data_IF_763522330828
#
_entry.id   IF_763522330828
#
_cell.length_a   1.000
_cell.length_b   1.000
_cell.length_c   1.000
_cell.angle_alpha   90.00
_cell.angle_beta   90.00
_cell.angle_gamma   90.00
#
_symmetry.space_group_name_H-M   'P 1'
#
loop_
_entity.id
_entity.type
_entity.pdbx_description
1 polymer ?
#
# COMPACT_ATOMS: atom_id res chain seq x y z
N UNK A 1 6.78 -1.62 -31.45
CA UNK A 1 6.35 -2.13 -29.88
C UNK A 1 7.29 -2.85 -29.34
N UNK A 2 8.02 -2.40 -28.52
CA UNK A 2 8.96 -2.85 -27.85
C UNK A 2 8.50 -3.83 -26.67
N UNK A 3 8.54 -5.49 -27.30
CA UNK A 3 7.62 -6.04 -25.94
C UNK A 3 8.05 -6.07 -24.76
N UNK A 4 9.47 -6.29 -24.04
CA UNK A 4 9.73 -5.85 -23.21
C UNK A 4 10.00 -4.91 -22.23
N UNK A 5 9.43 -3.45 -23.05
CA UNK A 5 8.85 -2.60 -22.33
C UNK A 5 7.22 -2.44 -21.93
N UNK A 6 6.47 -3.53 -22.67
CA UNK A 6 5.26 -3.44 -22.27
C UNK A 6 5.00 -4.35 -20.93
N UNK A 7 5.51 -5.03 -20.40
CA UNK A 7 5.28 -5.74 -19.19
C UNK A 7 5.05 -5.03 -17.90
N UNK A 8 3.85 -5.14 -17.72
CA UNK A 8 2.79 -4.26 -16.69
C UNK A 8 2.54 -5.44 -15.11
N UNK A 9 3.38 -4.75 -14.60
CA UNK A 9 3.22 -5.13 -13.15
C UNK A 9 1.80 -4.81 -12.73
N UNK A 10 1.24 -5.86 -12.06
CA UNK A 10 0.06 -5.88 -11.00
C UNK A 10 0.17 -4.66 -9.63
N UNK A 11 -1.07 -3.81 -10.41
CA UNK A 11 -1.07 -2.72 -9.28
C UNK A 11 -0.54 -3.26 -7.73
N UNK A 12 -1.48 -4.35 -7.06
CA UNK A 12 -1.69 -4.84 -6.04
C UNK A 12 0.33 -4.81 -5.66
N UNK A 13 0.78 -5.56 -6.31
CA UNK A 13 2.53 -5.73 -6.17
C UNK A 13 2.81 -4.66 -6.05
N UNK A 14 2.81 -3.49 -7.21
CA UNK A 14 3.40 -2.02 -6.86
C UNK A 14 3.02 -1.26 -5.28
N UNK A 15 2.01 -1.23 -4.55
CA UNK A 15 1.41 -1.39 -3.52
C UNK A 15 1.88 -1.68 -2.45
N UNK A 16 2.19 -3.26 -2.52
CA UNK A 16 2.86 -3.85 -1.69
C UNK A 16 4.71 -3.40 -1.81
N UNK A 17 5.37 -3.08 -2.86
CA UNK A 17 6.42 -2.55 -2.86
C UNK A 17 6.70 -1.21 -2.16
N UNK A 18 5.72 -0.10 -2.72
CA UNK A 18 5.70 1.33 -1.92
C UNK A 18 5.60 1.04 -0.78
N UNK A 19 4.66 -0.17 0.35
CA UNK A 19 4.07 0.07 1.13
C UNK A 19 5.46 -0.58 2.18
N UNK A 20 5.93 -1.87 1.81
CA UNK A 20 7.34 -2.18 2.20
C UNK A 20 8.26 -0.75 2.13
N UNK A 21 8.88 -0.46 1.50
CA UNK A 21 9.75 0.63 1.13
C UNK A 21 9.36 1.63 2.14
N UNK A 22 8.35 2.10 2.55
CA UNK A 22 7.66 2.46 3.70
C UNK A 22 8.00 2.35 5.10
N UNK A 23 7.74 1.02 5.09
CA UNK A 23 8.06 0.61 6.89
C UNK A 23 9.26 0.12 6.55
N UNK A 24 9.82 -0.74 5.95
CA UNK A 24 11.49 -0.53 5.95
C UNK A 24 11.92 0.83 6.26
N UNK A 25 11.82 1.67 6.24
CA UNK A 25 12.76 3.04 6.41
C UNK A 25 12.29 3.57 7.77
N UNK A 26 11.44 2.87 8.29
CA UNK A 26 10.67 3.45 10.21
C UNK A 26 11.84 1.80 10.94
N UNK A 27 11.67 0.51 10.06
CA UNK A 27 12.24 -0.73 10.62
C UNK A 27 13.67 -0.35 10.71
N UNK A 28 14.54 -0.67 9.60
CA UNK A 28 15.78 -0.22 9.47
C UNK A 28 16.42 1.71 10.37
N UNK A 29 16.88 1.27 11.21
CA UNK A 29 17.94 2.41 11.96
C UNK A 29 18.86 2.06 10.79
N UNK A 30 19.80 3.16 10.58
CA UNK A 30 20.75 2.90 9.89
C UNK A 30 21.56 2.97 11.07
N UNK A 31 22.54 1.84 11.12
CA UNK A 31 23.56 1.35 12.11
C UNK A 31 23.17 1.02 13.51
N UNK A 32 23.80 -0.19 14.07
CA UNK A 32 24.27 -0.56 15.19
C UNK A 32 23.79 -0.21 16.59
N UNK A 33 22.54 -1.26 16.59
CA UNK A 33 22.61 -1.51 18.23
C UNK A 33 22.30 -3.21 18.58
N UNK A 34 23.25 -3.68 18.44
CA UNK A 34 22.97 -5.29 18.42
C UNK A 34 22.96 -5.25 20.35
N UNK A 35 21.42 -5.04 20.17
CA UNK A 35 20.94 -5.73 21.36
C UNK A 35 20.81 -7.31 21.90
N UNK A 36 21.83 -7.80 22.49
CA UNK A 36 21.71 -9.23 23.71
C UNK A 36 21.63 -10.26 22.38
N UNK A 37 23.20 -11.31 22.34
CA UNK A 37 22.98 -12.19 22.47
C UNK A 37 21.63 -12.76 22.83
N UNK A 38 20.87 -13.43 23.04
CA UNK A 38 19.82 -14.67 23.46
C UNK A 38 18.64 -14.32 23.15
N UNK A 39 18.58 -15.04 21.34
CA UNK A 39 16.90 -15.91 20.77
C UNK A 39 17.99 -16.04 19.42
N UNK A 40 18.90 -16.47 19.23
CA UNK A 40 18.96 -17.09 17.64
C UNK A 40 17.82 -17.87 17.08
N UNK A 41 17.46 -17.64 16.15
CA UNK A 41 17.28 -18.78 14.93
C UNK A 41 17.73 -17.96 13.83
N UNK A 42 18.81 -18.36 13.33
CA UNK A 42 19.45 -18.04 12.19
C UNK A 42 18.62 -17.81 10.87
N UNK A 43 19.19 -16.97 10.04
CA UNK A 43 18.96 -16.56 8.77
C UNK A 43 20.28 -16.71 8.02
N UNK A 44 20.39 -17.20 7.22
CA UNK A 44 21.59 -16.47 6.64
C UNK A 44 22.24 -15.17 6.32
N UNK A 45 23.45 -14.52 6.15
CA UNK A 45 24.15 -13.44 6.19
C UNK A 45 24.27 -13.88 4.29
N UNK A 46 24.31 -12.98 3.32
CA UNK A 46 24.54 -12.97 2.29
C UNK A 46 25.52 -11.11 1.98
N UNK A 47 27.08 -11.11 2.43
CA UNK A 47 27.49 -9.84 2.29
C UNK A 47 27.53 -9.53 1.52
N UNK A 48 27.78 -7.67 1.72
CA UNK A 48 28.81 -6.49 1.07
C UNK A 48 29.26 -5.61 2.05
N UNK A 49 30.07 -5.15 2.09
CA UNK A 49 31.29 -4.32 2.34
C UNK A 49 30.69 -2.85 1.72
N UNK A 50 31.15 -1.82 2.90
CA UNK A 50 31.84 -0.73 2.70
C UNK A 50 31.65 0.05 3.99
N UNK A 51 32.43 0.71 3.85
CA UNK A 51 33.58 1.35 5.17
C UNK A 51 32.87 2.51 5.45
N UNK A 52 33.14 3.27 6.82
CA UNK A 52 32.36 4.28 7.81
C UNK A 52 33.39 5.43 6.96
N UNK A 53 32.33 6.85 7.73
CA UNK A 53 32.86 7.91 7.91
C UNK A 53 31.93 8.20 9.15
N UNK A 54 32.26 9.21 9.78
CA UNK A 54 32.25 9.76 10.92
C UNK A 54 30.79 10.99 10.74
N UNK A 55 30.00 11.08 11.41
CA UNK A 55 29.60 12.38 12.29
C UNK A 55 29.05 12.16 13.42
N UNK A 56 29.57 12.72 14.51
CA UNK A 56 28.71 12.85 15.73
C UNK A 56 27.71 13.75 15.43
N UNK A 57 26.19 13.21 16.21
CA UNK A 57 25.19 14.26 16.33
C UNK A 57 24.38 13.18 17.33
N UNK A 58 24.05 14.01 18.63
CA UNK A 58 23.58 14.04 19.93
C UNK A 58 22.03 13.38 18.99
N UNK A 59 21.46 12.36 19.48
CA UNK A 59 19.58 12.45 19.92
C UNK A 59 19.26 11.13 20.78
N UNK A 60 19.84 11.93 22.47
CA UNK A 60 19.21 11.10 23.71
C UNK A 60 17.57 11.43 23.76
N UNK A 61 17.11 10.34 22.90
CA UNK A 61 15.63 10.86 23.33
C UNK A 61 14.87 9.15 23.26
N UNK A 62 14.97 8.98 24.70
CA UNK A 62 14.47 7.50 25.23
C UNK A 62 13.54 7.19 24.66
N UNK A 63 12.55 6.56 24.04
CA UNK A 63 11.52 6.33 23.26
C UNK A 63 11.64 4.52 22.31
N UNK A 64 10.93 3.56 23.04
CA UNK A 64 11.47 2.39 22.10
C UNK A 64 11.14 2.64 20.86
N UNK A 65 11.72 2.37 19.89
CA UNK A 65 11.33 2.51 18.26
C UNK A 65 10.52 1.66 18.08
N UNK A 66 9.79 2.34 16.97
CA UNK A 66 8.10 1.74 16.50
C UNK A 66 8.39 0.13 15.89
N UNK A 67 9.29 -0.52 15.29
CA UNK A 67 9.93 -1.54 15.05
C UNK A 67 10.05 -2.20 16.68
N UNK A 68 10.16 -2.07 17.60
CA UNK A 68 10.47 -2.87 18.86
C UNK A 68 8.78 -2.48 19.17
N UNK A 69 8.21 -2.00 19.22
CA UNK A 69 6.22 -1.92 19.29
C UNK A 69 5.27 -2.85 18.88
N UNK A 70 5.96 -2.61 17.12
CA UNK A 70 5.44 -3.84 16.40
C UNK A 70 5.48 -5.08 16.37
N UNK A 71 7.18 -5.75 17.01
CA UNK A 71 7.48 -6.96 17.48
C UNK A 71 6.64 -7.39 18.74
N UNK A 72 7.06 -6.23 19.81
CA UNK A 72 5.82 -6.59 20.86
C UNK A 72 4.34 -7.05 20.66
N UNK A 73 3.78 -6.45 19.55
CA UNK A 73 2.26 -6.58 19.54
C UNK A 73 2.54 -8.10 18.72
N UNK A 74 3.08 -8.34 17.81
CA UNK A 74 3.23 -9.70 17.08
C UNK A 74 3.19 -10.83 17.69
N UNK A 75 4.22 -10.26 18.87
CA UNK A 75 4.79 -11.63 19.59
C UNK A 75 2.88 -11.78 20.37
N UNK A 76 2.69 -11.15 20.88
CA UNK A 76 1.35 -11.12 21.64
C UNK A 76 0.10 -11.71 21.07
N UNK A 77 0.16 -11.23 19.31
CA UNK A 77 -1.10 -12.16 18.50
C UNK A 77 -0.18 -13.25 18.33
N UNK A 78 0.46 -13.62 18.04
CA UNK A 78 1.24 -14.97 18.00
C UNK A 78 0.80 -15.87 18.73
N UNK A 79 1.21 -15.69 19.96
CA UNK A 79 1.05 -16.47 21.51
C UNK A 79 -0.13 -16.80 21.40
N UNK A 80 -1.40 -15.82 21.56
CA UNK A 80 -2.72 -16.13 21.41
C UNK A 80 -3.15 -16.72 20.20
N UNK A 81 -2.37 -16.99 19.26
CA UNK A 81 -3.25 -17.72 17.69
C UNK A 81 -1.93 -18.85 17.88
N UNK A 82 -1.51 -19.24 18.10
CA UNK A 82 -0.32 -20.42 18.42
C UNK A 82 -1.07 -22.10 18.59
N UNK A 83 -2.16 -22.02 19.49
CA UNK A 83 -2.69 -23.62 19.86
C UNK A 83 -4.06 -22.96 19.83
N UNK A 84 -4.85 -24.02 19.72
CA UNK A 84 -6.44 -24.04 19.33
C UNK A 84 -6.92 -23.66 21.17
N UNK A 85 -6.17 -24.62 21.87
CA UNK A 85 -6.47 -24.03 23.02
C UNK A 85 -6.46 -22.73 23.86
N UNK A 86 -5.11 -21.59 23.23
CA UNK A 86 -5.40 -20.79 23.52
C UNK A 86 -6.23 -19.43 22.60
N UNK A 87 -6.89 -20.07 21.67
CA UNK A 87 -7.63 -19.73 20.26
C UNK A 87 -9.23 -19.68 21.15
N UNK A 88 -9.01 -20.70 21.41
CA UNK A 88 -10.66 -21.44 22.11
C UNK A 88 -10.57 -20.36 23.40
N UNK A 89 -9.64 -20.45 24.32
CA UNK A 89 -9.41 -19.44 25.68
C UNK A 89 -10.26 -17.94 25.29
N UNK A 90 -9.59 -17.27 24.44
CA UNK A 90 -9.58 -15.93 23.55
C UNK A 90 -11.25 -16.10 23.32
N UNK A 91 -11.51 -16.77 22.53
CA UNK A 91 -13.09 -16.58 22.40
C UNK A 91 -13.99 -16.69 23.25
N UNK A 92 -13.83 -17.26 24.12
CA UNK A 92 -14.50 -17.45 25.95
C UNK A 92 -14.74 -16.49 26.49
N UNK A 93 -13.53 -15.62 26.40
CA UNK A 93 -13.69 -14.20 27.33
C UNK A 93 -13.83 -13.17 26.14
N UNK A 94 -13.78 -13.19 25.07
CA UNK A 94 -14.38 -12.49 23.86
C UNK A 94 -15.99 -12.32 23.95
N UNK A 95 -17.08 -13.29 24.24
CA UNK A 95 -18.12 -13.59 24.72
C UNK A 95 -18.67 -13.26 25.75
N UNK A 96 -17.66 -13.34 26.77
CA UNK A 96 -17.81 -13.31 28.39
C UNK A 96 -17.50 -11.37 28.59
N UNK A 97 -16.68 -11.02 28.30
CA UNK A 97 -16.53 -9.30 27.67
C UNK A 97 -17.51 -8.78 26.33
N UNK A 98 -18.45 -8.97 26.23
CA UNK A 98 -19.42 -8.67 25.04
C UNK A 98 -18.79 -8.14 23.72
N UNK A 99 -17.46 -8.54 23.67
CA UNK A 99 -16.60 -8.08 22.36
C UNK A 99 -17.22 -9.13 21.17
N UNK A 100 -17.57 -8.16 20.09
CA UNK A 100 -18.55 -8.60 18.41
C UNK A 100 -17.57 -8.33 17.72
N UNK A 101 -16.20 -7.79 17.75
CA UNK A 101 -15.22 -7.82 16.83
C UNK A 101 -14.61 -8.87 16.17
N UNK A 102 -13.32 -9.07 15.19
CA UNK A 102 -12.89 -10.08 14.86
C UNK A 102 -12.09 -10.81 15.39
N UNK A 103 -11.95 -12.02 15.30
CA UNK A 103 -11.04 -12.96 16.08
C UNK A 103 -9.50 -12.69 15.50
N UNK A 104 -9.11 -12.65 16.35
CA UNK A 104 -7.05 -12.78 15.82
C UNK A 104 -7.07 -13.40 15.03
N UNK A 105 -5.84 -12.95 14.05
CA UNK A 105 -5.49 -13.68 13.06
C UNK A 105 -3.77 -13.30 13.30
N UNK A 106 -2.68 -13.89 13.10
CA UNK A 106 -1.41 -14.20 13.19
C UNK A 106 -0.67 -13.22 11.81
N UNK A 107 -0.36 -12.37 11.44
CA UNK A 107 0.52 -12.05 10.28
C UNK A 107 1.64 -12.79 9.92
N UNK A 108 1.38 -14.09 10.08
CA UNK A 108 2.14 -15.16 9.01
C UNK A 108 2.65 -14.93 7.84
N UNK A 109 3.88 -14.82 7.82
CA UNK A 109 4.22 -14.79 5.69
C UNK A 109 4.75 -13.56 5.14
N UNK A 110 5.03 -13.13 4.28
CA UNK A 110 5.91 -11.76 3.58
C UNK A 110 4.31 -11.07 3.26
N UNK A 111 3.36 -11.32 3.17
CA UNK A 111 1.96 -10.45 2.96
C UNK A 111 1.48 -9.59 3.54
N UNK A 112 1.49 -7.94 3.06
CA UNK A 112 1.20 -6.87 3.78
C UNK A 112 0.08 -6.68 4.69
N UNK A 113 -1.11 -7.51 3.39
CA UNK A 113 -2.42 -7.22 4.05
C UNK A 113 -2.87 -8.35 5.07
N UNK A 114 -2.29 -9.17 5.28
CA UNK A 114 -2.76 -10.18 6.12
C UNK A 114 -1.75 -9.61 7.43
N UNK A 115 -0.99 -8.77 7.54
CA UNK A 115 0.04 -7.73 8.42
C UNK A 115 -0.87 -6.75 8.97
N UNK A 116 -1.77 -5.81 7.84
CA UNK A 116 -2.46 -5.09 8.41
C UNK A 116 -3.59 -5.67 9.47
N UNK A 117 -4.41 -6.55 8.86
CA UNK A 117 -5.30 -7.15 9.60
C UNK A 117 -5.13 -7.65 10.48
N UNK A 118 -3.66 -8.20 10.91
CA UNK A 118 -3.64 -9.17 11.77
C UNK A 118 -3.28 -7.61 13.36
N UNK A 119 -2.56 -6.59 12.84
CA UNK A 119 -2.96 -5.45 14.16
C UNK A 119 -3.84 -4.84 13.66
N UNK A 120 -4.88 -4.57 12.86
CA UNK A 120 -6.06 -4.10 13.42
C UNK A 120 -7.10 -4.80 14.17
N UNK A 121 -6.54 -6.17 14.18
CA UNK A 121 -7.70 -6.95 15.23
C UNK A 121 -6.93 -6.95 16.05
N UNK A 122 -6.08 -6.72 16.44
CA UNK A 122 -4.72 -6.71 17.87
C UNK A 122 -5.45 -4.92 18.39
N UNK A 123 -5.41 -4.40 17.49
CA UNK A 123 -6.20 -2.84 18.25
C UNK A 123 -7.53 -2.84 18.70
N UNK A 124 -8.27 -3.74 18.06
CA UNK A 124 -9.74 -3.41 18.49
C UNK A 124 -9.56 -4.55 19.81
N UNK A 125 -9.43 -5.54 19.58
CA UNK A 125 -9.36 -6.62 20.91
C UNK A 125 -8.08 -6.30 22.14
N UNK A 126 -7.57 -4.87 21.51
CA UNK A 126 -6.09 -4.94 23.13
C UNK A 126 -6.67 -4.89 24.53
N UNK A 127 -8.00 -4.58 24.80
CA UNK A 127 -9.00 -4.88 26.23
C UNK A 127 -8.63 -6.44 26.18
N UNK A 128 -8.93 -7.63 25.57
CA UNK A 128 -8.91 -8.51 25.66
C UNK A 128 -7.19 -9.38 25.86
N UNK A 129 -6.58 -8.66 24.81
CA UNK A 129 -5.29 -9.04 24.95
C UNK A 129 -4.59 -8.51 26.05
N UNK A 130 -5.02 -7.51 26.86
CA UNK A 130 -4.29 -7.23 28.29
C UNK A 130 -5.20 -7.66 29.31
N UNK A 131 -6.44 -8.20 29.45
CA UNK A 131 -7.25 -9.72 30.10
C UNK A 131 -6.58 -10.66 30.18
N UNK A 132 -6.00 -11.28 28.82
CA UNK A 132 -5.25 -12.52 28.68
C UNK A 132 -3.90 -12.61 29.27
N UNK A 133 -3.34 -11.30 29.33
CA UNK A 133 -2.01 -11.27 30.09
C UNK A 133 -2.47 -11.11 31.32
N UNK A 134 -3.32 -9.99 31.74
CA UNK A 134 -3.66 -9.86 33.62
C UNK A 134 -3.84 -10.97 33.93
N UNK A 135 -4.35 -12.15 33.43
CA UNK A 135 -5.03 -13.95 34.05
C UNK A 135 -3.47 -14.62 34.09
N UNK A 136 -2.81 -14.49 33.34
CA UNK A 136 -1.63 -15.26 33.06
C UNK A 136 -0.61 -14.92 34.58
N UNK A 137 -0.85 -13.73 35.23
CA UNK A 137 0.29 -13.09 35.80
C UNK A 137 -0.86 -13.48 37.14
N UNK A 138 -1.88 -13.42 37.10
CA UNK A 138 -2.57 -14.09 38.50
C UNK A 138 -2.81 -15.33 38.85
N UNK A 139 -3.14 -16.23 37.46
CA UNK A 139 -3.22 -17.72 37.85
C UNK A 139 -1.50 -18.62 37.90
N UNK A 140 -0.69 -18.23 37.36
CA UNK A 140 0.80 -18.37 37.96
C UNK A 140 1.14 -19.45 36.92
N UNK A 141 2.45 -19.76 36.56
CA UNK A 141 2.85 -20.85 35.82
C UNK A 141 4.23 -20.34 34.82
N UNK A 142 4.83 -20.70 33.78
CA UNK A 142 5.68 -20.26 32.82
C UNK A 142 5.00 -19.43 32.16
N UNK A 143 5.54 -18.06 32.47
CA UNK A 143 5.63 -16.32 31.78
C UNK A 143 5.49 -17.09 30.09
N UNK A 144 4.14 -16.71 29.44
CA UNK A 144 4.29 -17.32 28.48
C UNK A 144 4.37 -15.54 27.44
N UNK A 145 4.24 -14.57 28.52
CA UNK A 145 4.43 -13.34 27.39
C UNK A 145 6.00 -12.70 27.70
N UNK A 146 6.50 -13.38 28.66
CA UNK A 146 7.83 -12.58 29.16
C UNK A 146 7.13 -10.90 29.83
N UNK A 147 8.25 -10.45 30.89
CA UNK A 147 7.53 -9.61 31.63
C UNK A 147 7.47 -8.15 30.42
N UNK A 148 7.15 -7.85 28.60
CA UNK A 148 6.67 -7.57 28.53
C UNK A 148 5.34 -6.64 28.33
N UNK A 149 5.78 -5.35 28.37
CA UNK A 149 3.94 -4.70 28.62
C UNK A 149 3.65 -4.15 27.38
N UNK A 150 2.58 -3.92 26.82
CA UNK A 150 2.08 -2.89 25.34
C UNK A 150 1.51 -1.78 25.83
N UNK A 151 1.64 -0.42 26.76
CA UNK A 151 1.71 0.34 27.19
C UNK A 151 0.49 1.23 26.23
N UNK A 152 -0.52 2.06 26.69
CA UNK A 152 -1.25 2.91 26.10
C UNK A 152 -0.98 3.79 25.43
N UNK A 153 0.55 4.05 24.88
CA UNK A 153 1.34 5.17 24.08
C UNK A 153 1.75 4.01 23.21
N UNK A 154 2.19 2.72 23.24
CA UNK A 154 2.54 1.88 22.13
C UNK A 154 1.49 1.72 21.22
N UNK A 155 -0.23 1.38 21.58
CA UNK A 155 -1.13 1.58 20.98
C UNK A 155 -1.51 2.34 20.39
N UNK A 156 -0.95 3.69 20.91
CA UNK A 156 -1.37 5.14 20.15
C UNK A 156 -0.62 4.70 18.82
N UNK A 157 0.28 4.51 18.99
CA UNK A 157 1.79 4.41 17.53
C UNK A 157 1.14 3.57 17.08
N UNK A 158 0.64 2.04 16.79
CA UNK A 158 0.34 0.83 16.52
C UNK A 158 -0.81 1.32 15.31
N UNK A 159 -2.08 2.30 16.22
CA UNK A 159 -3.02 2.97 15.98
C UNK A 159 -3.13 4.42 14.30
N UNK A 160 -1.68 4.91 14.52
CA UNK A 160 -1.43 5.81 14.10
C UNK A 160 -0.79 5.02 12.83
N UNK A 161 -0.14 4.38 12.86
CA UNK A 161 0.43 2.92 11.65
C UNK A 161 -0.90 2.73 10.84
N UNK A 162 -1.64 1.96 11.91
CA UNK A 162 -2.66 1.42 10.59
C UNK A 162 -3.88 2.36 10.14
N UNK A 163 -3.73 3.93 10.60
CA UNK A 163 -5.05 4.29 10.15
C UNK A 163 -4.29 5.18 8.87
N UNK A 164 -2.63 4.99 8.89
CA UNK A 164 -1.90 5.68 7.38
C UNK A 164 -2.01 4.42 6.26
N UNK A 165 -2.13 3.31 7.10
CA UNK A 165 -2.53 1.72 6.07
C UNK A 165 -3.34 1.46 5.55
N UNK A 166 -4.77 1.95 6.40
CA UNK A 166 -5.86 2.00 5.99
C UNK A 166 -6.69 2.33 4.39
N UNK A 167 -5.90 2.93 3.96
CA UNK A 167 -6.20 3.26 2.45
C UNK A 167 -5.48 2.48 1.49
N UNK A 168 -4.41 1.96 1.76
CA UNK A 168 -4.20 1.03 0.84
C UNK A 168 -4.37 -0.11 1.00
N UNK A 169 -5.09 -0.57 1.83
CA UNK A 169 -5.82 -2.10 2.86
C UNK A 169 -6.92 -1.73 1.75
N UNK A 170 -7.85 -0.96 1.86
CA UNK A 170 -9.38 -0.40 0.71
C UNK A 170 -8.44 -0.98 -0.85
N UNK A 171 -7.57 0.16 -1.23
CA UNK A 171 -7.50 0.06 -2.19
C UNK A 171 -7.19 -1.10 -2.88
N UNK A 172 -6.06 -1.68 -2.26
CA UNK A 172 -5.95 -3.53 -2.58
C UNK A 172 -7.24 -4.32 -2.77
N UNK A 173 -7.98 -4.25 -1.88
CA UNK A 173 -9.30 -5.17 -1.81
C UNK A 173 -9.96 -4.44 -3.27
N UNK A 174 -10.10 -3.52 -3.33
CA UNK A 174 -10.87 -3.17 -4.58
C UNK A 174 -9.76 -3.44 -5.61
N UNK A 175 -8.91 -3.55 -5.83
CA UNK A 175 -7.97 -4.18 -7.20
C UNK A 175 -7.67 -5.59 -7.41
N UNK A 176 -8.13 -6.17 -6.31
CA UNK A 176 -8.04 -7.62 -6.40
C UNK A 176 -9.14 -8.27 -6.69
N UNK A 177 -10.41 -7.36 -6.75
CA UNK A 177 -11.87 -7.80 -7.33
C UNK A 177 -12.19 -7.47 -8.54
N UNK A 178 -11.78 -6.22 -9.36
CA UNK A 178 -12.22 -5.70 -10.83
C UNK A 178 -10.86 -5.65 -11.75
N UNK A 179 -10.85 -6.34 -13.03
CA UNK A 179 -9.98 -6.18 -14.10
C UNK A 179 -10.37 -5.11 -15.09
N UNK A 180 -11.29 -3.97 -14.68
CA UNK A 180 -11.40 -3.06 -14.99
C UNK A 180 -10.17 -1.94 -14.65
N UNK A 181 -10.07 -2.00 -13.66
CA UNK A 181 -9.19 -0.93 -12.63
C UNK A 181 -7.95 -0.84 -13.57
N UNK A 182 -7.36 -2.01 -14.17
CA UNK A 182 -6.23 -1.64 -14.87
C UNK A 182 -5.81 -0.11 -15.34
N UNK A 183 -7.06 0.12 -16.16
CA UNK A 183 -6.98 1.45 -17.20
C UNK A 183 -7.87 2.63 -15.87
N UNK A 184 -7.50 2.43 -14.35
CA UNK A 184 -7.30 3.39 -13.68
C UNK A 184 -6.17 3.58 -13.26
N UNK A 185 -4.57 2.73 -12.96
CA UNK A 185 -4.05 2.97 -12.28
C UNK A 185 -3.12 4.12 -12.01
N UNK A 186 -3.37 5.10 -13.31
CA UNK A 186 -2.72 6.21 -12.91
C UNK A 186 -3.56 7.06 -11.99
N UNK A 187 -4.78 7.06 -11.96
CA UNK A 187 -5.58 7.70 -11.55
C UNK A 187 -5.30 7.69 -9.55
N UNK A 188 -5.22 6.15 -9.53
CA UNK A 188 -5.24 5.28 -8.22
C UNK A 188 -3.87 5.81 -7.55
N UNK A 189 -2.70 5.91 -8.00
CA UNK A 189 -1.37 6.56 -8.26
C UNK A 189 -1.76 8.08 -7.59
N UNK A 190 -2.35 8.48 -8.08
CA UNK A 190 -2.53 10.20 -8.21
C UNK A 190 -3.55 10.09 -6.92
N UNK A 191 -4.29 9.69 -6.65
CA UNK A 191 -5.21 9.43 -5.27
C UNK A 191 -4.39 9.25 -3.95
N UNK A 192 -3.69 8.01 -4.25
CA UNK A 192 -2.93 8.05 -3.15
C UNK A 192 -2.01 8.70 -3.08
N UNK A 193 -0.90 9.43 -3.97
CA UNK A 193 -0.02 10.48 -3.82
C UNK A 193 -0.83 11.48 -2.89
N UNK A 194 -2.10 11.70 -2.93
CA UNK A 194 -2.53 13.16 -2.47
C UNK A 194 -2.99 12.79 -0.98
N UNK A 195 -3.57 11.53 -0.98
CA UNK A 195 -3.89 11.09 0.50
C UNK A 195 -2.57 10.83 1.37
N UNK A 196 -1.98 10.85 0.74
CA UNK A 196 0.47 10.92 1.69
C UNK A 196 0.59 12.40 1.77
N UNK A 197 0.55 13.57 1.05
CA UNK A 197 0.56 14.26 1.06
C UNK A 197 -0.20 15.18 2.41
N UNK A 198 -1.48 14.66 2.18
CA UNK A 198 -2.18 15.45 3.13
C UNK A 198 -1.92 14.61 4.69
N UNK A 199 -1.59 13.73 4.51
CA UNK A 199 -1.28 12.46 5.65
C UNK A 199 0.20 13.89 6.53
N UNK A 200 0.90 13.70 5.14
CA UNK A 200 2.08 14.45 5.64
C UNK A 200 2.06 15.90 6.41
N UNK A 201 1.29 16.46 6.09
CA UNK A 201 1.00 17.76 6.68
C UNK A 201 0.82 17.70 7.80
N UNK A 202 -0.04 16.69 7.96
CA UNK A 202 -1.18 16.64 9.78
C UNK A 202 -0.07 15.53 10.61
N UNK A 203 0.39 15.21 10.31
CA UNK A 203 1.85 13.66 11.51
C UNK A 203 2.42 14.79 12.11
N UNK A 204 2.93 14.40 13.05
CA UNK A 204 4.01 15.19 13.77
C UNK A 204 5.34 14.38 14.07
N UNK A 205 4.78 13.22 14.05
CA UNK A 205 6.27 11.61 14.09
C UNK A 205 7.56 12.20 13.09
N UNK A 206 8.50 12.32 13.37
CA UNK A 206 9.39 12.32 12.23
C UNK A 206 9.94 10.70 11.66
N UNK A 207 9.51 10.12 12.13
CA UNK A 207 9.64 8.35 11.59
C UNK A 207 8.43 8.31 10.63
N UNK A 208 7.32 8.92 10.92
CA UNK A 208 6.02 8.77 9.73
C UNK A 208 6.11 9.38 8.99
N UNK A 209 6.99 10.78 9.14
CA UNK A 209 6.90 11.78 7.66
C UNK A 209 7.78 10.99 6.94
N UNK A 210 9.13 10.56 7.20
CA UNK A 210 10.30 9.52 6.54
C UNK A 210 9.76 8.56 6.20
N UNK A 211 8.59 7.79 6.58
CA UNK A 211 7.60 6.54 5.74
C UNK A 211 7.04 7.07 4.84
N UNK A 212 6.32 8.20 5.19
CA UNK A 212 5.69 8.58 4.09
C UNK A 212 6.14 9.24 2.43
N UNK A 213 7.56 9.77 3.46
CA UNK A 213 8.13 10.53 2.12
C UNK A 213 8.83 9.04 1.03
N UNK A 214 9.48 7.95 1.75
CA UNK A 214 9.87 6.61 1.11
C UNK A 214 8.90 5.84 0.27
N UNK A 215 7.76 6.39 0.57
CA UNK A 215 6.32 5.51 -0.07
C UNK A 215 5.99 6.64 -0.88
N UNK A 216 5.91 7.99 -0.89
CA UNK A 216 6.03 9.11 -1.83
C UNK A 216 7.28 8.88 -3.15
N UNK A 217 8.28 8.99 -2.64
CA UNK A 217 9.50 8.56 -3.83
C UNK A 217 8.81 7.26 -4.51
N UNK A 218 8.63 5.74 -3.72
CA UNK A 218 8.53 4.70 -4.18
C UNK A 218 6.91 4.87 -4.98
N UNK A 219 6.04 5.95 -5.16
CA UNK A 219 5.14 6.15 -5.64
C UNK A 219 5.45 6.76 -6.91
N UNK A 220 6.23 7.69 -7.02
CA UNK A 220 7.32 8.78 -8.38
C UNK A 220 7.67 7.27 -9.23
N UNK A 221 8.51 6.00 -8.88
CA UNK A 221 9.13 5.50 -9.26
C UNK A 221 8.28 4.50 -10.39
N UNK A 222 7.03 4.11 -9.66
CA UNK A 222 5.97 3.27 -9.98
C UNK A 222 5.35 4.46 -10.92
N UNK A 223 5.05 5.26 -10.52
CA UNK A 223 4.07 6.30 -11.75
C UNK A 223 5.19 6.08 -13.34
N UNK A 224 6.24 6.41 -13.06
CA UNK A 224 7.38 6.58 -13.94
C UNK A 224 7.35 5.62 -14.77
N UNK A 225 7.79 4.11 -14.35
CA UNK A 225 7.52 2.84 -14.75
C UNK A 225 6.17 2.83 -15.77
N UNK A 226 4.96 3.12 -15.22
CA UNK A 226 3.70 2.86 -16.04
C UNK A 226 3.39 3.41 -16.97
N UNK A 227 4.19 4.75 -17.07
CA UNK A 227 4.36 5.67 -18.04
C UNK A 227 4.66 5.48 -19.07
N UNK A 228 6.20 4.66 -19.06
CA UNK A 228 6.55 3.53 -20.00
C UNK A 228 5.91 2.88 -20.76
N UNK A 229 4.84 2.37 -20.56
CA UNK A 229 4.54 1.35 -21.09
C UNK A 229 3.16 1.97 -22.10
N UNK A 230 3.13 1.99 -22.86
CA UNK A 230 2.28 2.05 -24.11
C UNK A 230 0.66 1.70 -24.14
N UNK A 231 0.44 0.51 -23.63
CA UNK A 231 -0.81 0.49 -23.27
C UNK A 231 -1.56 1.51 -22.33
N UNK A 232 -0.73 1.51 -21.07
CA UNK A 232 -1.60 2.53 -19.98
C UNK A 232 -1.10 3.36 -20.78
N UNK A 233 -0.31 4.34 -21.27
CA UNK A 233 -0.64 5.92 -21.70
C UNK A 233 -1.72 5.67 -22.95
N UNK A 234 -2.05 4.69 -23.68
CA UNK A 234 -2.71 4.65 -24.73
C UNK A 234 -4.67 4.57 -23.40
N UNK A 235 -4.42 3.30 -22.87
CA UNK A 235 -5.56 3.28 -21.83
C UNK A 235 -6.16 4.35 -21.52
N UNK A 236 -5.13 5.57 -20.76
CA UNK A 236 -5.32 6.24 -19.98
C UNK A 236 -5.98 8.01 -20.84
N UNK A 237 -5.06 8.16 -22.18
CA UNK A 237 -5.79 8.93 -23.21
C UNK A 237 -7.46 8.63 -23.75
N UNK A 238 -7.38 7.10 -23.75
CA UNK A 238 -8.90 6.96 -24.54
C UNK A 238 -9.72 6.54 -23.61
N UNK A 239 -9.85 6.94 -22.05
CA UNK A 239 -10.30 6.96 -20.94
C UNK A 239 -11.23 8.61 -21.18
N UNK A 240 -12.34 8.22 -21.23
CA UNK A 240 -13.13 9.80 -21.64
C UNK A 240 -13.06 10.71 -20.53
N UNK A 241 -12.76 10.07 -19.32
CA UNK A 241 -12.64 11.26 -17.90
C UNK A 241 -12.01 11.61 -17.46
N UNK A 242 -10.53 11.50 -18.55
CA UNK A 242 -8.69 11.56 -17.99
C UNK A 242 -8.48 12.23 -18.91
N UNK A 243 -8.05 11.73 -19.93
CA UNK A 243 -7.48 12.37 -21.37
C UNK A 243 -6.25 12.92 -21.01
N UNK A 244 -5.82 14.05 -21.47
CA UNK A 244 -4.36 14.53 -21.16
C UNK A 244 -4.36 14.78 -19.69
N UNK A 245 -5.51 15.23 -19.17
CA UNK A 245 -5.59 16.01 -17.35
C UNK A 245 -4.87 15.21 -16.65
N UNK A 246 -5.23 13.70 -17.06
CA UNK A 246 -4.08 12.61 -16.36
C UNK A 246 -3.37 12.50 -16.64
N UNK A 247 -2.52 13.12 -17.57
CA UNK A 247 -0.90 12.98 -17.81
C UNK A 247 -0.40 14.17 -17.49
N UNK A 248 -1.31 15.24 -17.33
CA UNK A 248 -0.56 16.47 -16.87
C UNK A 248 -0.74 16.37 -15.05
N UNK A 249 -1.23 15.36 -14.50
CA UNK A 249 -1.54 15.21 -13.50
C UNK A 249 -0.02 14.66 -12.58
N UNK A 250 0.00 13.60 -13.40
CA UNK A 250 1.62 12.79 -13.49
C UNK A 250 2.49 13.30 -14.31
N UNK A 251 2.70 14.37 -14.92
CA UNK A 251 4.10 15.45 -15.31
C UNK A 251 4.86 15.34 -14.32
N UNK A 252 4.76 15.70 -13.00
CA UNK A 252 5.59 16.02 -12.27
C UNK A 252 7.17 14.87 -12.05
N UNK A 253 6.48 13.89 -12.51
CA UNK A 253 6.76 12.90 -12.39
C UNK A 253 7.86 12.12 -13.76
N UNK A 254 7.53 12.40 -14.58
CA UNK A 254 8.41 11.73 -16.32
C UNK A 254 8.47 12.70 -17.08
N UNK A 255 9.51 12.81 -17.93
CA UNK A 255 9.92 13.53 -19.13
C UNK A 255 9.22 12.71 -20.04
N UNK A 256 8.69 11.93 -20.52
CA UNK A 256 8.05 11.13 -21.15
C UNK A 256 6.81 11.76 -21.73
N UNK A 257 6.44 12.25 -20.24
CA UNK A 257 4.07 12.50 -20.60
C UNK A 257 4.53 13.83 -21.18
N UNK A 258 5.64 14.78 -20.97
CA UNK A 258 5.76 16.25 -21.74
C UNK A 258 5.98 16.20 -22.78
N UNK A 259 7.11 15.44 -23.31
CA UNK A 259 7.30 14.71 -24.82
C UNK A 259 5.61 14.35 -25.83
N UNK A 260 4.90 13.90 -24.81
CA UNK A 260 3.48 12.90 -26.14
C UNK A 260 2.84 14.04 -25.80
N UNK A 261 2.62 15.04 -25.05
CA UNK A 261 1.78 16.35 -24.62
C UNK A 261 2.33 17.54 -25.81
N UNK A 262 4.03 17.55 -25.91
CA UNK A 262 3.97 17.96 -26.93
C UNK A 262 4.06 17.59 -28.34
N UNK A 263 3.76 16.36 -28.91
CA UNK A 263 3.64 15.63 -29.77
C UNK A 263 2.42 15.53 -30.31
N UNK A 264 1.09 16.25 -29.42
CA UNK A 264 -0.07 15.67 -30.06
C UNK A 264 -0.31 17.33 -31.11
N UNK A 265 -0.43 16.74 -32.37
CA UNK A 265 -0.54 17.36 -33.34
C UNK A 265 -2.48 17.70 -33.32
N UNK A 266 -2.77 18.76 -33.50
CA UNK A 266 -4.22 19.19 -33.14
C UNK A 266 -4.83 19.65 -34.91
N UNK A 267 -4.42 18.86 -35.62
CA UNK A 267 -4.86 18.61 -37.17
C UNK A 267 -6.28 17.99 -36.90
N UNK A 268 -7.31 18.43 -37.95
CA UNK A 268 -8.71 18.17 -37.72
C UNK A 268 -8.83 16.85 -38.10
N UNK A 269 -8.64 15.85 -36.53
CA UNK A 269 -8.48 13.91 -36.99
C UNK A 269 -9.62 14.29 -35.85
N UNK A 270 -9.79 12.84 -36.08
CA UNK A 270 -11.10 12.26 -34.82
C UNK A 270 -10.52 12.75 -33.15
N UNK A 271 -8.86 12.50 -33.36
CA UNK A 271 -8.05 12.60 -32.11
C UNK A 271 -8.25 13.90 -31.71
N UNK A 272 -7.96 14.91 -32.15
CA UNK A 272 -8.01 16.04 -32.21
C UNK A 272 -9.77 16.70 -31.22
N UNK A 273 -10.15 16.45 -31.67
CA UNK A 273 -11.98 16.45 -31.46
C UNK A 273 -12.37 15.55 -30.31
N UNK A 274 -11.93 14.38 -29.79
CA UNK A 274 -12.00 13.95 -28.38
C UNK A 274 -11.09 14.63 -27.31
N UNK A 275 -10.05 15.14 -28.12
CA UNK A 275 -8.86 15.71 -26.98
C UNK A 275 -9.67 17.43 -26.63
N UNK A 276 -10.51 17.50 -27.63
CA UNK A 276 -10.76 19.11 -27.52
C UNK A 276 -11.26 19.60 -26.15
N UNK A 277 -11.76 18.52 -25.44
CA UNK A 277 -12.54 18.93 -24.23
C UNK A 277 -14.29 18.76 -24.24
N UNK A 278 -14.65 18.66 -25.71
CA UNK A 278 -16.19 18.87 -25.35
C UNK A 278 -16.76 17.38 -24.89
N UNK A 279 -16.03 16.63 -24.97
CA UNK A 279 -16.54 14.83 -24.85
C UNK A 279 -15.71 14.35 -23.63
N UNK A 280 -16.35 14.62 -22.38
CA UNK A 280 -15.82 14.79 -21.26
C UNK A 280 -16.95 13.67 -20.74
N UNK A 281 -16.02 12.33 -20.16
CA UNK A 281 -17.50 11.99 -18.63
C UNK A 281 -16.76 11.96 -17.70
N UNK A 282 -17.89 12.29 -16.71
CA UNK A 282 -17.29 12.74 -15.18
C UNK A 282 -16.79 11.18 -15.11
N UNK A 283 -15.85 11.85 -13.84
CA UNK A 283 -14.31 10.76 -13.31
C UNK A 283 -14.60 9.36 -12.46
N UNK A 284 -16.10 10.18 -11.92
CA UNK A 284 -16.70 9.00 -10.72
C UNK A 284 -17.72 7.92 -11.81
N UNK A 285 -17.48 8.10 -12.73
CA UNK A 285 -18.19 6.99 -14.46
C UNK A 285 -17.30 7.02 -14.74
N UNK A 286 -15.73 7.10 -14.37
CA UNK A 286 -14.29 6.26 -15.67
C UNK A 286 -14.59 4.81 -16.05
N UNK A 287 -14.67 4.32 -15.00
CA UNK A 287 -15.32 2.83 -15.02
C UNK A 287 -16.35 2.30 -16.61
N UNK A 288 -16.89 3.41 -16.91
CA UNK A 288 -17.86 3.14 -18.00
C UNK A 288 -17.29 3.71 -19.32
N UNK A 289 -15.76 3.82 -19.32
CA UNK A 289 -15.98 3.90 -20.66
C UNK A 289 -16.09 3.51 -21.45
N UNK A 290 -15.89 2.41 -21.67
CA UNK A 290 -16.51 0.98 -22.99
C UNK A 290 -17.77 1.27 -23.17
N UNK A 291 -18.31 1.41 -22.72
CA UNK A 291 -20.27 2.38 -22.58
C UNK A 291 -20.08 3.60 -23.09
N UNK A 292 -19.03 4.32 -22.77
CA UNK A 292 -19.52 5.74 -23.35
C UNK A 292 -18.38 5.34 -24.77
N UNK A 293 -17.56 4.92 -25.02
CA UNK A 293 -16.98 4.71 -26.46
C UNK A 293 -17.84 3.91 -27.40
N UNK A 294 -19.00 2.57 -27.12
CA UNK A 294 -20.06 1.93 -27.62
C UNK A 294 -21.55 3.00 -28.49
N UNK A 295 -21.67 3.97 -27.29
CA UNK A 295 -22.31 5.11 -27.52
C UNK A 295 -22.22 6.38 -28.50
N UNK A 296 -20.53 6.54 -28.72
CA UNK A 296 -19.90 7.67 -29.54
C UNK A 296 -19.14 7.35 -30.75
N UNK A 297 -19.55 5.84 -31.04
CA UNK A 297 -18.75 5.13 -32.13
C UNK A 297 -19.32 5.69 -33.66
N UNK A 298 -20.44 5.87 -33.50
CA UNK A 298 -21.08 6.83 -34.78
C UNK A 298 -19.41 8.34 -35.46
N UNK A 299 -19.55 9.17 -34.17
CA UNK A 299 -18.85 10.65 -33.97
C UNK A 299 -17.07 10.24 -33.68
N UNK A 300 -16.91 8.85 -33.39
CA UNK A 300 -15.47 8.41 -33.35
C UNK A 300 -15.22 7.21 -33.57
N UNK A 301 -15.33 6.90 -34.84
CA UNK A 301 -15.42 5.15 -35.79
C UNK A 301 -13.83 5.05 -35.16
N UNK A 302 -12.86 5.18 -35.35
CA UNK A 302 -11.13 4.97 -35.39
C UNK A 302 -10.88 4.67 -34.46
N UNK A 303 -11.14 5.75 -33.33
CA UNK A 303 -10.99 5.20 -31.68
C UNK A 303 -11.78 4.52 -31.02
N UNK A 304 -13.01 4.83 -31.26
CA UNK A 304 -14.11 3.74 -30.63
C UNK A 304 -13.20 2.04 -30.85
N UNK A 305 -12.84 2.26 -32.20
CA UNK A 305 -12.55 0.43 -32.58
C UNK A 305 -10.86 0.47 -31.56
N UNK A 306 -10.42 1.57 -31.60
CA UNK A 306 -8.91 1.19 -30.87
C UNK A 306 -9.09 1.13 -29.07
N UNK A 307 -9.81 1.67 -29.11
CA UNK A 307 -10.82 2.15 -27.47
C UNK A 307 -10.96 0.43 -27.27
N UNK A 308 -11.84 -0.10 -28.03
CA UNK A 308 -12.38 -1.11 -27.34
C UNK A 308 -11.63 -2.39 -27.63
N UNK A 309 -9.87 -2.32 -27.95
CA UNK A 309 -8.95 -2.98 -28.16
C UNK A 309 -8.05 -3.15 -26.72
N UNK A 310 -7.95 -1.72 -26.42
CA UNK A 310 -6.75 -0.95 -25.79
C UNK A 310 -7.74 -1.50 -24.47
N UNK A 311 -8.99 -1.07 -23.82
CA UNK A 311 -10.14 -0.41 -22.47
C UNK A 311 -10.55 -2.35 -22.63
N UNK A 312 -10.71 -3.15 -23.37
CA UNK A 312 -11.12 -4.50 -22.94
C UNK A 312 -9.51 -5.37 -22.58
N UNK A 313 -8.72 -5.05 -22.58
CA UNK A 313 -7.50 -6.06 -22.55
C UNK A 313 -7.29 -5.66 -21.02
N UNK A 314 -7.12 -6.98 -20.67
CA UNK A 314 -6.70 -6.77 -19.14
C UNK A 314 -4.95 -6.84 -18.67
N UNK A 315 -5.03 -5.87 -18.30
CA UNK A 315 -3.19 -5.33 -18.10
C UNK A 315 -2.97 -5.91 -16.93
N UNK A 316 -3.16 -6.94 -16.17
CA UNK A 316 -2.72 -7.66 -14.90
C UNK A 316 -2.56 -8.44 -15.63
N UNK A 317 -1.56 -9.18 -14.87
CA UNK A 317 -1.65 -10.83 -14.76
C UNK A 317 -1.88 -11.92 -13.35
N UNK A 318 -2.71 -10.94 -12.56
CA UNK A 318 -3.21 -11.74 -11.32
C UNK A 318 -4.50 -11.90 -11.80
N UNK A 319 -5.04 -12.60 -13.29
CA UNK A 319 -6.29 -12.86 -13.41
C UNK A 319 -6.01 -14.11 -13.32
N UNK A 320 -5.13 -14.90 -13.32
CA UNK A 320 -5.03 -16.37 -12.86
C UNK A 320 -4.54 -17.12 -11.90
N UNK A 321 -4.92 -16.62 -10.67
CA UNK A 321 -4.56 -16.77 -9.17
C UNK A 321 -5.67 -16.90 -8.43
N UNK A 322 -6.52 -17.05 -9.48
CA UNK A 322 -7.69 -17.78 -7.97
C UNK A 322 -8.16 -19.30 -7.87
#
# INVERSE_FOLDING_TARGET
MNLSENHIRCFTHNLALILNAGLKSITITPKGLVLGKDLVLEEIEENSDDKSEHSEDDDRQGGQGISAILKKVDFFIQKITLSAVKRFEFNVWAKKLDYSGPVLIAGYGMRWDIKFQSGDQALKARNLIKNERDRQDQEGGKNCFSNLEITQSDWEIVKKLNNMLSEFYCLTKKMEGNLSLALLMLAEYCYITDYLQKKLESISEPKFHQMIKKMLSKIADSVSEALQCDAILLATVLNPSYQLSMLQRCKNTSARSDQIIEDVDFSESELALYLGGKYKLPSNQAVHCLKWWKEHSLEFPVLASIAKDYLACSLTSASVEK
#
